data_IF_843465740785
#
_entry.id   IF_843465740785
#
_cell.length_a   1.000
_cell.length_b   1.000
_cell.length_c   1.000
_cell.angle_alpha   90.00
_cell.angle_beta   90.00
_cell.angle_gamma   90.00
#
_symmetry.space_group_name_H-M   'P 1'
#
loop_
_entity.id
_entity.type
_entity.pdbx_description
1 polymer ?
#
# COMPACT_ATOMS: atom_id res chain seq x y z
N UNK A 1 -22.57 7.49 -16.31
CA UNK A 1 -21.60 7.11 -15.44
C UNK A 1 -20.35 6.84 -15.36
N UNK A 2 -18.96 7.37 -14.40
CA UNK A 2 -18.09 6.40 -14.63
C UNK A 2 -18.01 5.48 -13.91
N UNK A 3 -17.12 4.61 -13.79
CA UNK A 3 -16.84 3.28 -13.15
C UNK A 3 -15.99 3.34 -12.44
N UNK A 4 -15.12 4.20 -11.78
CA UNK A 4 -14.53 4.56 -10.76
C UNK A 4 -13.45 5.51 -11.05
N UNK A 5 -12.71 5.96 -9.72
CA UNK A 5 -11.79 7.35 -9.27
C UNK A 5 -10.26 7.05 -9.38
N UNK A 6 -9.58 7.15 -9.59
CA UNK A 6 -8.11 7.47 -9.53
C UNK A 6 -8.08 8.71 -8.66
N UNK A 7 -6.69 8.23 -7.75
CA UNK A 7 -6.28 9.15 -6.41
C UNK A 7 -4.68 9.27 -7.35
N UNK A 8 -3.83 10.80 -7.83
CA UNK A 8 -3.06 10.38 -8.42
C UNK A 8 -2.13 12.09 -8.18
N UNK A 9 -1.09 12.05 -8.42
CA UNK A 9 0.05 13.37 -8.16
C UNK A 9 0.10 13.21 -6.42
N UNK A 10 0.24 12.06 -6.12
CA UNK A 10 0.97 11.84 -5.03
C UNK A 10 1.66 10.35 -4.59
N UNK A 11 2.89 10.78 -6.28
CA UNK A 11 4.20 10.02 -6.12
C UNK A 11 5.39 10.74 -6.38
N UNK A 12 5.40 12.21 -6.02
CA UNK A 12 6.17 13.20 -6.67
C UNK A 12 7.34 13.67 -5.79
N UNK A 13 7.21 12.61 -4.78
CA UNK A 13 8.78 13.40 -3.53
C UNK A 13 7.42 14.24 -2.42
N UNK A 14 6.05 14.17 -2.02
CA UNK A 14 5.85 14.46 -1.15
C UNK A 14 6.56 14.43 -0.39
N UNK A 15 6.43 15.12 1.45
CA UNK A 15 6.89 14.38 3.04
C UNK A 15 5.25 13.50 3.02
N UNK A 16 5.92 12.11 3.57
CA UNK A 16 4.88 11.07 3.87
C UNK A 16 3.54 11.09 5.08
N UNK A 17 3.74 12.45 5.50
CA UNK A 17 2.51 12.95 6.22
C UNK A 17 1.72 13.86 5.83
N UNK A 18 2.14 14.18 4.64
CA UNK A 18 0.50 14.50 3.64
C UNK A 18 0.32 14.11 2.48
N UNK A 19 1.27 12.67 2.14
CA UNK A 19 0.97 12.08 1.09
C UNK A 19 -0.56 11.17 2.06
N UNK A 20 0.09 10.39 3.17
CA UNK A 20 -1.49 9.93 3.88
C UNK A 20 -2.82 10.57 4.17
N UNK A 21 -2.81 11.40 4.31
CA UNK A 21 -3.68 12.72 4.51
C UNK A 21 -4.79 12.65 3.35
N UNK A 22 -3.76 13.08 2.20
CA UNK A 22 -4.36 13.42 1.07
C UNK A 22 -5.01 12.58 0.01
N UNK A 23 -4.49 11.12 0.86
CA UNK A 23 -4.94 9.86 0.66
C UNK A 23 -6.95 9.95 1.29
N UNK A 24 -6.51 9.72 2.90
CA UNK A 24 -7.90 9.66 3.53
C UNK A 24 -8.80 10.33 2.78
N UNK A 25 -7.71 12.02 2.80
CA UNK A 25 -9.33 13.15 2.43
C UNK A 25 -9.77 12.44 0.81
N UNK A 26 -8.81 12.09 0.42
CA UNK A 26 -9.46 11.86 -0.98
C UNK A 26 -10.83 10.27 -0.94
N UNK A 27 -10.38 9.32 -0.06
CA UNK A 27 -11.38 8.08 0.10
C UNK A 27 -12.20 8.65 0.66
N UNK A 28 -12.26 9.49 1.88
CA UNK A 28 -13.77 9.84 2.37
C UNK A 28 -14.18 10.51 1.64
N UNK A 29 -14.09 11.35 0.70
CA UNK A 29 -15.00 12.24 -0.19
C UNK A 29 -15.23 11.19 -2.22
N UNK A 30 -14.84 10.37 -2.20
CA UNK A 30 -15.34 9.29 -3.18
C UNK A 30 -15.92 8.50 -2.38
N UNK A 31 -16.92 8.07 -3.45
CA UNK A 31 -18.32 7.12 -3.80
C UNK A 31 -17.86 5.57 -2.99
N UNK A 32 -18.17 4.72 -1.88
CA UNK A 32 -18.10 3.42 -1.55
C UNK A 32 -18.40 2.82 -2.37
N UNK A 33 -18.94 2.72 -3.01
CA UNK A 33 -19.55 2.00 -4.24
C UNK A 33 -18.67 1.92 -5.51
N UNK A 34 -18.02 2.62 -5.29
CA UNK A 34 -17.17 2.86 -6.56
C UNK A 34 -15.25 2.37 -6.51
N UNK A 35 -14.36 1.81 -6.96
CA UNK A 35 -13.49 1.53 -6.89
C UNK A 35 -12.75 2.60 -7.08
N UNK A 36 -11.50 3.21 -5.72
CA UNK A 36 -10.26 3.93 -5.77
C UNK A 36 -9.38 3.24 -5.90
N UNK A 37 -8.14 4.12 -7.08
CA UNK A 37 -7.27 3.54 -7.89
C UNK A 37 -6.10 4.18 -7.86
N UNK A 38 -5.52 4.40 -6.38
CA UNK A 38 -4.05 5.43 -6.07
C UNK A 38 -2.80 4.85 -6.48
N UNK A 39 -2.62 5.95 -7.59
CA UNK A 39 -1.39 5.74 -8.57
C UNK A 39 0.22 5.68 -8.32
N UNK A 40 1.06 5.15 -9.20
CA UNK A 40 2.33 5.22 -8.39
C UNK A 40 2.95 4.72 -7.41
N UNK A 41 1.97 4.24 -6.38
CA UNK A 41 2.44 3.64 -5.54
C UNK A 41 2.79 2.38 -5.02
N UNK A 42 3.59 1.81 -4.58
CA UNK A 42 4.06 0.19 -4.71
C UNK A 42 5.42 -0.24 -3.88
N UNK A 43 5.69 0.99 -2.87
CA UNK A 43 6.48 0.51 -1.64
C UNK A 43 5.29 -0.78 -0.27
N UNK A 44 5.48 -1.65 -0.38
CA UNK A 44 4.68 -2.65 0.50
C UNK A 44 4.03 -1.93 1.92
N UNK A 45 4.92 -1.48 2.69
CA UNK A 45 4.02 -0.65 3.88
C UNK A 45 3.29 0.57 3.08
N UNK A 46 3.48 1.03 2.10
CA UNK A 46 2.39 2.09 1.60
C UNK A 46 1.13 1.07 1.15
N UNK A 47 1.48 0.23 0.52
CA UNK A 47 0.33 -0.35 0.05
C UNK A 47 -0.82 -0.70 1.30
N UNK A 48 -0.03 -1.25 1.98
CA UNK A 48 -1.12 -1.99 3.02
C UNK A 48 -1.67 -0.65 4.04
N UNK A 49 -1.25 0.00 4.24
CA UNK A 49 -1.38 1.56 4.72
C UNK A 49 -2.85 2.18 4.31
N UNK A 50 -2.34 2.28 2.75
CA UNK A 50 -3.55 2.97 1.50
C UNK A 50 -4.48 2.00 1.86
N UNK A 51 -4.39 0.67 2.08
CA UNK A 51 -5.61 0.00 1.49
C UNK A 51 -6.04 -0.05 2.92
N UNK A 52 -6.05 0.04 4.21
CA UNK A 52 -6.66 0.31 5.33
C UNK A 52 -7.22 1.63 5.22
N UNK A 53 -6.92 2.73 4.52
CA UNK A 53 -7.08 4.03 4.27
C UNK A 53 -8.52 4.57 3.14
N UNK A 54 -8.64 2.72 2.64
CA UNK A 54 -9.92 2.61 1.82
C UNK A 54 -9.40 2.60 0.32
N UNK A 55 -8.54 2.75 -0.70
CA UNK A 55 -7.86 2.21 -2.00
C UNK A 55 -7.72 0.57 -2.01
N UNK A 56 -8.23 0.85 -3.64
CA UNK A 56 -8.54 -0.82 -3.71
C UNK A 56 -7.76 -1.26 -4.84
N UNK A 57 -7.52 -0.60 -5.68
CA UNK A 57 -6.14 -0.65 -6.75
C UNK A 57 -5.23 0.25 -6.86
N UNK A 58 -3.76 -0.30 -7.60
CA UNK A 58 -2.48 0.29 -7.17
C UNK A 58 -1.68 -0.08 -8.70
N UNK A 59 -1.10 0.94 -8.64
CA UNK A 59 -0.15 0.36 -10.20
C UNK A 59 1.46 1.18 -9.62
N UNK A 60 2.46 0.30 -9.57
CA UNK A 60 3.67 0.96 -9.78
C UNK A 60 4.76 0.38 -10.86
N UNK A 61 5.92 1.26 -10.81
CA UNK A 61 6.75 0.91 -11.64
C UNK A 61 8.04 0.42 -10.70
N UNK A 62 7.99 0.48 -9.28
CA UNK A 62 8.79 -0.37 -8.48
C UNK A 62 9.39 -1.92 -8.44
N UNK A 63 8.49 -3.12 -8.96
CA UNK A 63 9.26 -4.05 -9.37
C UNK A 63 10.03 -4.15 -10.34
N UNK A 64 10.33 -2.97 -11.65
CA UNK A 64 10.96 -2.78 -12.36
C UNK A 64 12.42 -1.80 -12.34
N UNK A 65 11.95 -0.80 -11.10
CA UNK A 65 12.87 0.38 -10.98
C UNK A 65 13.93 -0.54 -9.95
N UNK A 66 13.59 -1.47 -9.00
CA UNK A 66 14.76 -2.42 -8.16
C UNK A 66 15.23 -3.56 -8.65
N UNK A 67 14.94 -4.15 -9.99
CA UNK A 67 15.91 -4.68 -10.59
C UNK A 67 16.99 -4.34 -10.99
N UNK A 68 18.36 -5.38 -10.85
CA UNK A 68 20.01 -5.48 -11.18
C UNK A 68 20.24 -4.56 -12.82
N UNK A 69 19.73 -3.32 -12.98
CA UNK A 69 20.05 -3.29 -14.35
C UNK A 69 21.56 -3.31 -15.25
N UNK A 70 22.30 -4.76 -14.54
CA UNK A 70 23.63 -4.89 -15.27
C UNK A 70 23.33 -6.37 -16.34
N UNK A 71 22.76 -6.98 -16.35
CA UNK A 71 22.50 -8.26 -17.54
C UNK A 71 20.61 -8.60 -17.32
N UNK A 72 20.35 -8.41 -18.55
CA UNK A 72 18.94 -8.97 -19.32
C UNK A 72 18.24 -9.86 -18.10
N UNK A 73 18.88 -11.02 -18.56
CA UNK A 73 17.94 -12.01 -17.83
C UNK A 73 18.01 -12.19 -16.27
N UNK A 74 18.96 -11.79 -15.76
CA UNK A 74 19.01 -11.40 -14.16
C UNK A 74 17.48 -10.34 -13.53
N UNK A 75 17.44 -9.10 -14.80
CA UNK A 75 16.67 -8.60 -14.94
C UNK A 75 15.33 -8.83 -14.68
N UNK A 76 15.15 -9.98 -15.77
CA UNK A 76 13.85 -10.30 -15.94
C UNK A 76 13.31 -11.20 -14.91
N UNK A 77 14.13 -11.87 -14.34
CA UNK A 77 13.99 -13.25 -13.34
C UNK A 77 13.54 -12.45 -11.82
N UNK A 78 14.24 -10.77 -11.73
CA UNK A 78 14.21 -10.54 -10.56
C UNK A 78 12.75 -9.34 -10.36
N UNK A 79 12.36 -8.79 -11.66
CA UNK A 79 11.37 -8.17 -12.11
C UNK A 79 10.18 -9.12 -11.77
N UNK A 80 10.30 -9.97 -12.37
CA UNK A 80 9.13 -11.45 -12.61
C UNK A 80 8.58 -11.81 -11.05
N UNK A 81 9.73 -12.19 -10.00
CA UNK A 81 10.39 -12.40 -8.65
C UNK A 81 9.25 -10.94 -7.88
N UNK A 82 9.20 -10.01 -7.95
CA UNK A 82 9.16 -8.20 -7.43
C UNK A 82 7.52 -8.45 -7.91
N UNK A 83 7.39 -8.53 -8.98
CA UNK A 83 5.63 -8.23 -9.17
C UNK A 83 5.17 -9.32 -8.55
N UNK A 84 5.33 -10.79 -8.71
CA UNK A 84 4.94 -11.84 -8.11
C UNK A 84 4.59 -11.78 -6.16
N UNK A 85 5.80 -11.16 -5.66
CA UNK A 85 5.50 -10.24 -4.36
C UNK A 85 4.63 -9.87 -4.43
N UNK A 86 4.75 -8.57 -4.85
CA UNK A 86 3.33 -7.42 -5.01
C UNK A 86 2.24 -7.62 -5.15
N UNK A 87 1.63 -8.70 -6.33
CA UNK A 87 0.36 -9.48 -6.40
C UNK A 87 0.15 -10.39 -5.12
N UNK A 88 1.35 -11.32 -4.42
CA UNK A 88 0.75 -12.20 -3.63
C UNK A 88 0.69 -11.40 -2.03
N UNK A 89 1.25 -10.59 -1.89
CA UNK A 89 0.70 -9.33 -1.21
C UNK A 89 -0.32 -8.50 -0.94
N UNK A 90 -1.10 -7.82 -2.34
CA UNK A 90 -2.27 -7.64 -2.67
C UNK A 90 -3.26 -8.58 -2.36
N UNK A 91 -2.99 -9.66 -3.00
CA UNK A 91 -3.70 -11.15 -2.17
C UNK A 91 -4.27 -11.69 -0.95
N UNK A 92 -3.33 -11.52 -0.20
CA UNK A 92 -2.86 -11.74 0.83
C UNK A 92 -3.58 -10.36 1.96
N UNK A 93 -3.64 -9.50 1.80
CA UNK A 93 -4.85 -7.68 2.07
C UNK A 93 -6.00 -8.07 1.78
N UNK A 94 -6.36 -8.82 0.51
CA UNK A 94 -7.89 -9.09 -0.09
C UNK A 94 -8.14 -9.78 0.71
N UNK A 95 -7.95 -10.98 0.95
CA UNK A 95 -8.18 -12.36 1.68
C UNK A 95 -8.49 -12.21 3.59
N UNK A 96 -7.33 -11.56 3.84
CA UNK A 96 -8.18 -10.42 5.51
C UNK A 96 -9.01 -9.55 5.33
N UNK A 97 -8.82 -9.04 4.76
CA UNK A 97 -10.37 -8.78 4.29
C UNK A 97 -11.31 -9.33 4.81
N UNK A 98 -11.65 -9.98 3.61
CA UNK A 98 -12.60 -10.79 3.38
C UNK A 98 -13.26 -12.23 4.77
N UNK A 99 -12.04 -12.20 5.42
CA UNK A 99 -11.61 -13.21 6.67
C UNK A 99 -12.11 -11.87 8.02
N UNK A 100 -12.14 -10.51 7.67
CA UNK A 100 -12.47 -10.13 8.80
C UNK A 100 -11.59 -10.01 9.98
N UNK A 101 -10.33 -10.34 9.31
CA UNK A 101 -8.63 -10.09 10.43
C UNK A 101 -8.12 -9.20 10.02
N UNK A 102 -8.36 -8.14 9.07
CA UNK A 102 -7.31 -7.35 8.42
C UNK A 102 -6.27 -6.31 9.35
N UNK A 103 -6.94 -5.91 10.62
CA UNK A 103 -5.95 -5.45 11.70
C UNK A 103 -4.93 -6.29 12.06
N UNK A 104 -5.55 -7.64 12.30
CA UNK A 104 -4.62 -8.43 12.71
C UNK A 104 -3.22 -8.62 12.07
N UNK A 105 -3.66 -8.51 10.60
CA UNK A 105 -2.51 -8.99 9.37
C UNK A 105 -2.21 -7.91 8.78
N UNK A 106 -2.35 -6.56 9.60
CA UNK A 106 -1.25 -5.13 9.13
C UNK A 106 -0.32 -5.30 10.57
N UNK A 107 -1.16 -5.92 11.84
CA UNK A 107 0.15 -5.81 12.84
C UNK A 107 1.18 -7.31 12.88
N UNK A 108 0.94 -7.93 12.31
CA UNK A 108 1.82 -9.15 11.79
C UNK A 108 2.77 -8.82 10.77
N UNK A 109 2.03 -7.75 9.67
CA UNK A 109 2.99 -7.30 8.78
C UNK A 109 3.95 -6.29 9.27
N UNK A 110 3.49 -5.37 10.34
CA UNK A 110 4.71 -3.99 10.97
C UNK A 110 5.15 -5.22 12.00
N UNK A 111 5.07 -6.28 12.67
CA UNK A 111 5.99 -6.90 13.42
C UNK A 111 6.96 -7.04 12.41
N UNK A 112 6.33 -8.08 11.40
CA UNK A 112 7.81 -8.55 10.44
C UNK A 112 8.38 -7.62 9.68
N UNK A 113 8.15 -6.36 9.21
CA UNK A 113 8.85 -5.17 8.74
C UNK A 113 9.41 -4.77 9.80
N UNK A 114 9.09 -4.56 10.93
CA UNK A 114 9.92 -3.97 11.74
C UNK A 114 10.00 -4.87 13.25
N UNK A 115 10.78 -5.67 13.22
CA UNK A 115 11.05 -6.39 14.45
C UNK A 115 11.12 -5.40 15.99
N UNK A 116 11.96 -4.57 15.84
CA UNK A 116 12.08 -3.97 16.98
C UNK A 116 11.05 -2.52 17.57
N UNK A 117 9.79 -2.91 16.52
CA UNK A 117 8.75 -1.87 16.84
C UNK A 117 8.96 -0.17 16.56
N UNK A 118 10.16 -0.02 16.36
CA UNK A 118 10.62 1.36 14.84
C UNK A 118 9.70 1.62 14.33
N UNK A 119 8.04 1.95 14.05
CA UNK A 119 7.40 1.90 13.41
C UNK A 119 7.35 3.71 13.05
N UNK A 120 7.44 3.71 11.34
CA UNK A 120 7.70 4.97 10.69
C UNK A 120 6.15 5.75 11.10
N UNK A 121 6.68 6.85 12.15
CA UNK A 121 5.81 7.84 12.72
C UNK A 121 4.31 8.26 11.64
N UNK A 122 4.19 8.66 10.54
CA UNK A 122 3.62 8.52 9.88
C UNK A 122 2.78 7.49 9.28
N UNK A 123 3.06 5.78 9.17
CA UNK A 123 2.11 4.93 9.28
C UNK A 123 1.26 4.70 10.43
N UNK A 124 2.27 4.98 11.67
CA UNK A 124 1.18 4.67 12.69
C UNK A 124 -0.03 5.68 13.16
N UNK A 125 0.49 7.06 12.51
CA UNK A 125 -0.73 8.04 12.41
C UNK A 125 -1.85 7.66 11.58
N UNK A 126 -0.95 7.49 10.13
CA UNK A 126 -1.88 6.94 9.17
C UNK A 126 -3.00 5.98 9.97
N UNK A 127 -2.37 5.09 10.44
CA UNK A 127 -3.50 3.58 10.84
C UNK A 127 -4.76 3.84 11.74
N UNK A 128 -4.32 4.87 13.05
CA UNK A 128 -4.47 5.46 13.69
C UNK A 128 -5.72 5.88 13.54
N UNK A 129 -5.89 7.05 12.27
CA UNK A 129 -6.83 7.55 11.86
C UNK A 129 -8.04 6.74 11.31
N UNK A 130 -7.66 5.47 11.21
CA UNK A 130 -8.75 4.85 10.64
C UNK A 130 -8.94 3.38 11.75
N UNK A 131 -8.72 3.84 13.06
CA UNK A 131 -9.01 2.67 13.95
C UNK A 131 -8.25 2.04 14.49
N UNK A 132 -7.03 1.69 13.38
CA UNK A 132 -6.25 0.56 13.63
C UNK A 132 -4.49 0.93 14.47
N UNK A 133 -4.75 0.29 15.75
CA UNK A 133 -3.40 0.70 16.84
C UNK A 133 -2.35 -0.50 16.46
N UNK A 134 -1.11 -0.34 16.69
CA UNK A 134 -0.13 -0.86 16.53
C UNK A 134 0.44 -1.24 17.61
N UNK A 135 0.97 -2.73 18.27
CA UNK A 135 1.08 -2.95 19.23
C UNK A 135 2.66 -2.48 19.57
N UNK A 136 3.18 -2.00 20.93
CA UNK A 136 3.63 -1.13 21.86
C UNK A 136 4.85 -1.97 22.23
#
# INVERSE_FOLDING_TARGET
KVAGYAIGGLSGGEAKEDFWKMVHLSTDLLPDDKPRYLMGVGFPLDLVVCSALGCDMFDCVFPTRTAVKKESTTSSIITTHNVAHQMNLMKSIRESILEERFPQFIEDFMLKMFPTKDYPGWAADALKSVNIHLPS
#
